data_IF_059232476812
#
_entry.id   IF_059232476812
#
_cell.length_a   1.000
_cell.length_b   1.000
_cell.length_c   1.000
_cell.angle_alpha   90.00
_cell.angle_beta   90.00
_cell.angle_gamma   90.00
#
_symmetry.space_group_name_H-M   'P 1'
#
loop_
_entity.id
_entity.type
_entity.pdbx_description
1 polymer ?
#
# COMPACT_ATOMS: atom_id res chain seq x y z
N UNK A 1 -7.37 5.31 -8.91
CA UNK A 1 -6.63 4.09 -8.13
C UNK A 1 -5.79 5.00 -7.26
N UNK A 2 -4.70 5.83 -7.55
CA UNK A 2 -3.11 6.60 -6.67
C UNK A 2 -4.35 7.47 -5.98
N UNK A 3 -5.33 8.41 -6.12
CA UNK A 3 -5.93 8.94 -4.79
C UNK A 3 -6.47 8.10 -3.80
N UNK A 4 -6.52 6.93 -3.84
CA UNK A 4 -7.46 6.06 -2.98
C UNK A 4 -6.67 4.89 -2.61
N UNK A 5 -5.36 4.57 -3.17
CA UNK A 5 -4.49 4.56 -2.16
C UNK A 5 -4.03 5.60 -1.04
N UNK A 6 -3.65 6.93 -1.82
CA UNK A 6 -3.36 7.75 -0.83
C UNK A 6 -4.14 8.10 0.49
N UNK A 7 -5.78 8.10 -0.11
CA UNK A 7 -6.43 8.16 1.06
C UNK A 7 -6.30 6.95 2.21
N UNK A 8 -6.41 5.51 1.82
CA UNK A 8 -6.07 4.57 2.85
C UNK A 8 -4.67 4.91 3.48
N UNK A 9 -3.40 5.33 2.88
CA UNK A 9 -2.36 5.76 3.42
C UNK A 9 -2.07 6.55 4.63
N UNK A 10 -2.94 7.22 4.23
CA UNK A 10 -3.43 8.83 5.54
C UNK A 10 -3.94 8.52 6.02
N UNK A 11 -4.73 7.22 6.20
CA UNK A 11 -6.05 6.79 7.39
C UNK A 11 -5.05 5.61 8.12
N UNK A 12 -3.99 5.00 7.81
CA UNK A 12 -3.15 4.44 8.59
C UNK A 12 -2.25 5.26 9.40
N UNK A 13 -1.95 5.87 8.68
CA UNK A 13 -0.53 7.02 9.16
C UNK A 13 -0.58 8.61 8.46
N UNK A 14 -1.32 9.37 9.34
CA UNK A 14 -1.76 10.70 9.12
C UNK A 14 -0.62 11.74 8.89
N UNK A 15 0.16 10.95 10.09
CA UNK A 15 1.53 11.98 10.10
C UNK A 15 2.65 12.52 9.06
N UNK A 16 2.67 11.11 7.97
CA UNK A 16 3.29 10.89 6.82
C UNK A 16 2.82 11.72 5.41
N UNK A 17 3.35 12.20 4.72
CA UNK A 17 2.50 12.51 3.21
C UNK A 17 3.08 11.44 2.20
N UNK A 18 2.33 10.71 1.91
CA UNK A 18 2.30 9.04 0.90
C UNK A 18 2.22 9.62 -0.63
N UNK A 19 2.59 11.14 -1.01
CA UNK A 19 2.19 12.15 -2.56
C UNK A 19 3.40 11.77 -2.99
N UNK A 20 4.40 12.01 -1.96
CA UNK A 20 5.92 12.12 -2.15
C UNK A 20 6.32 11.03 -3.30
N UNK A 21 7.54 10.77 -3.77
CA UNK A 21 8.38 9.93 -4.25
C UNK A 21 9.72 9.06 -3.86
N UNK A 22 8.59 8.78 -2.51
CA UNK A 22 9.96 8.40 -1.86
C UNK A 22 9.49 6.63 -1.40
N UNK A 23 10.85 6.06 -0.98
CA UNK A 23 10.36 4.91 -0.32
C UNK A 23 9.91 4.68 0.88
N UNK A 24 8.71 4.62 1.56
CA UNK A 24 8.14 3.80 2.62
C UNK A 24 8.53 3.63 3.89
N UNK A 25 8.94 2.23 3.12
CA UNK A 25 9.47 1.76 4.12
C UNK A 25 10.62 2.00 4.73
N UNK A 26 12.16 2.47 3.83
CA UNK A 26 13.59 2.69 3.78
C UNK A 26 13.32 4.33 4.71
N UNK A 27 12.23 5.06 4.60
CA UNK A 27 11.69 6.20 5.60
C UNK A 27 11.65 6.07 6.82
N UNK A 28 11.03 4.85 7.12
CA UNK A 28 10.13 4.11 8.57
C UNK A 28 8.65 5.46 8.41
N UNK A 29 8.60 5.22 7.19
CA UNK A 29 6.89 5.97 7.22
C UNK A 29 6.00 4.77 7.69
N UNK A 30 6.19 3.13 7.04
CA UNK A 30 5.40 2.68 7.38
C UNK A 30 6.14 1.25 7.89
N UNK A 31 5.79 0.29 9.16
CA UNK A 31 6.40 -0.53 9.81
C UNK A 31 5.91 -1.89 9.01
N UNK A 32 6.05 -2.90 9.57
CA UNK A 32 5.94 -4.50 8.97
C UNK A 32 3.85 -4.73 9.38
N UNK A 33 3.48 -3.87 10.90
CA UNK A 33 2.07 -3.78 10.91
C UNK A 33 1.48 -3.13 10.25
N UNK A 34 1.65 -2.14 9.68
CA UNK A 34 0.86 -0.92 8.97
C UNK A 34 1.07 -1.90 7.56
N UNK A 35 1.60 -2.43 6.95
CA UNK A 35 1.74 -3.15 5.61
C UNK A 35 0.39 -4.34 5.76
N UNK A 36 0.09 -5.30 6.94
CA UNK A 36 -0.38 -5.55 7.16
C UNK A 36 -2.01 -5.61 7.25
N UNK A 37 -1.91 -4.14 7.81
CA UNK A 37 -3.13 -3.33 7.93
C UNK A 37 -3.68 -2.63 6.23
N UNK A 38 -2.46 -2.38 5.79
CA UNK A 38 -2.70 -1.79 4.13
C UNK A 38 -3.19 -2.89 3.59
N UNK A 39 -2.79 -4.19 3.65
CA UNK A 39 -3.33 -5.52 2.72
C UNK A 39 -4.60 -5.15 2.91
N UNK A 40 -5.28 -5.82 3.81
CA UNK A 40 -6.79 -5.73 4.58
C UNK A 40 -7.34 -4.84 3.95
N UNK A 41 -6.82 -3.43 4.42
CA UNK A 41 -7.67 -1.91 3.49
C UNK A 41 -7.64 -2.32 2.24
N UNK A 42 -6.79 -2.43 1.17
CA UNK A 42 -7.02 -2.92 -0.07
C UNK A 42 -7.86 -4.04 -0.58
N UNK A 43 -7.47 -5.13 0.19
CA UNK A 43 -8.36 -6.35 -0.20
C UNK A 43 -10.09 -5.58 -0.49
N UNK A 44 -9.98 -5.45 0.90
CA UNK A 44 -11.95 -4.81 1.20
C UNK A 44 -12.14 -3.53 -0.20
N UNK A 45 -11.39 -2.49 0.02
CA UNK A 45 -11.45 -1.41 -0.52
C UNK A 45 -11.97 -1.76 -2.47
N UNK A 46 -10.67 -2.43 -2.51
CA UNK A 46 -10.84 -3.14 -4.26
C UNK A 46 -11.72 -4.20 -4.41
N UNK A 47 -11.74 -5.30 -3.61
CA UNK A 47 -12.14 -6.22 -3.85
C UNK A 47 -11.51 -7.39 -4.36
N UNK A 48 -10.39 -7.12 -3.74
CA UNK A 48 -9.42 -8.41 -4.12
C UNK A 48 -8.89 -8.85 -2.94
N UNK A 49 -8.03 -9.99 -3.48
CA UNK A 49 -7.53 -10.68 -2.29
C UNK A 49 -5.53 -10.95 -2.44
N UNK A 50 -4.85 -10.13 -1.80
CA UNK A 50 -3.47 -10.16 -1.66
C UNK A 50 -3.34 -11.96 -1.39
N UNK A 51 -2.33 -11.74 -2.11
CA UNK A 51 -1.86 -13.20 -1.58
C UNK A 51 -0.29 -13.02 -0.65
N UNK A 52 -0.69 -13.90 0.70
CA UNK A 52 0.48 -13.40 1.58
C UNK A 52 1.86 -13.95 1.23
N UNK A 53 2.25 -14.62 0.00
CA UNK A 53 3.76 -14.26 -0.40
C UNK A 53 3.95 -12.93 -1.11
N UNK A 54 3.06 -12.14 -1.64
CA UNK A 54 3.15 -11.10 -2.08
C UNK A 54 3.13 -9.99 -1.17
N UNK A 55 3.01 -10.31 0.49
CA UNK A 55 3.20 -9.26 0.90
C UNK A 55 4.50 -9.02 1.98
N UNK A 56 5.22 -8.04 0.66
CA UNK A 56 6.57 -8.38 0.57
C UNK A 56 6.92 -6.47 1.47
N UNK A 57 8.14 -6.36 1.86
CA UNK A 57 7.90 -4.50 2.27
C UNK A 57 8.22 -4.11 1.03
N UNK A 58 8.57 -4.81 -0.10
CA UNK A 58 9.27 -4.30 -1.62
C UNK A 58 7.80 -3.87 -2.28
N UNK A 59 6.87 -4.65 -1.74
CA UNK A 59 5.62 -4.18 -3.11
C UNK A 59 4.89 -3.13 -2.58
N UNK A 60 5.22 -2.43 -1.25
CA UNK A 60 4.29 -1.50 -0.50
C UNK A 60 5.68 -0.25 -0.23
N UNK A 61 6.51 -0.71 -1.27
CA UNK A 61 7.98 0.97 -0.70
C UNK A 61 7.56 2.17 -1.07
N UNK A 62 6.40 1.85 -2.55
CA UNK A 62 6.31 3.32 -3.29
C UNK A 62 4.82 3.16 -3.38
N UNK A 63 3.85 4.22 -3.31
CA UNK A 63 2.75 4.30 -4.63
C UNK A 63 2.71 3.52 -6.21
N UNK A 64 4.02 3.15 -6.78
CA UNK A 64 4.08 2.85 -8.40
C UNK A 64 3.58 1.30 -7.90
N UNK A 65 4.74 0.84 -6.83
CA UNK A 65 4.74 -0.82 -6.65
C UNK A 65 3.30 -1.27 -5.65
N UNK A 66 2.79 0.07 -5.16
CA UNK A 66 1.57 -0.76 -4.48
C UNK A 66 0.50 -0.97 -5.90
N UNK A 67 0.24 0.14 -6.59
CA UNK A 67 -0.18 0.22 -7.75
C UNK A 67 -0.12 -0.93 -8.67
N UNK A 68 1.19 -1.45 -9.02
CA UNK A 68 1.63 -2.53 -9.79
C UNK A 68 1.22 -3.83 -9.11
N UNK A 69 0.98 -3.70 -7.77
CA UNK A 69 0.63 -5.18 -6.98
C UNK A 69 -1.15 -5.14 -7.05
N UNK A 70 -1.86 -3.95 -7.06
CA UNK A 70 -3.14 -3.88 -7.08
C UNK A 70 -3.60 -4.61 -8.99
N UNK A 71 -2.91 -4.08 -9.82
CA UNK A 71 -2.61 -4.51 -11.60
C UNK A 71 -2.74 -5.88 -11.52
N UNK A 72 -1.69 -6.57 -10.59
CA UNK A 72 -1.42 -7.78 -10.55
C UNK A 72 -2.27 -8.58 -10.13
N UNK A 73 -3.13 -8.33 -9.14
CA UNK A 73 -4.50 -8.63 -8.88
C UNK A 73 -5.80 -8.51 -9.31
N UNK A 74 -5.50 -8.06 -10.32
CA UNK A 74 -6.86 -7.86 -11.34
C UNK A 74 -7.49 -6.60 -11.33
N UNK A 75 -7.13 -5.67 -10.51
CA UNK A 75 -7.73 -4.00 -10.46
C UNK A 75 -6.88 -3.06 -11.74
N UNK A 76 -8.30 -2.23 -12.17
CA UNK A 76 -7.80 -1.94 -13.39
C UNK A 76 -8.51 -0.19 -13.77
#
# INVERSE_FOLDING_TARGET
MKEKIIAILNGLRPEFDFSESVNFIEEGMLDSFDVINLVNELDSTFGISIDGIDVLPENFSSLENIMELLKKNGVV
#
